data_IF_729311602026
#
_entry.id   IF_729311602026
#
_cell.length_a   1.000
_cell.length_b   1.000
_cell.length_c   1.000
_cell.angle_alpha   90.00
_cell.angle_beta   90.00
_cell.angle_gamma   90.00
#
_symmetry.space_group_name_H-M   'P 1'
#
loop_
_entity.id
_entity.type
_entity.pdbx_description
1 polymer ?
#
# COMPACT_ATOMS: atom_id res chain seq x y z
N UNK A 1 1.92 29.48 56.68
CA UNK A 1 2.92 28.24 56.38
C UNK A 1 2.82 27.25 56.30
N UNK A 2 2.94 26.30 54.76
CA UNK A 2 2.98 24.55 54.66
C UNK A 2 2.86 24.59 53.80
N UNK A 3 4.25 24.70 53.03
CA UNK A 3 4.81 23.76 51.37
C UNK A 3 4.25 22.46 51.49
N UNK A 4 4.58 21.89 50.72
CA UNK A 4 4.93 20.53 50.12
C UNK A 4 3.84 19.61 48.83
N UNK A 5 4.22 18.90 48.09
CA UNK A 5 5.49 18.76 47.13
C UNK A 5 4.39 19.12 45.66
N UNK A 6 4.96 19.56 44.61
CA UNK A 6 4.67 19.53 43.35
C UNK A 6 4.52 17.92 42.64
N UNK A 7 3.47 17.15 42.62
CA UNK A 7 3.17 16.63 41.84
C UNK A 7 3.43 17.11 40.11
N UNK A 8 4.43 16.44 39.24
CA UNK A 8 4.53 16.57 38.21
C UNK A 8 3.35 15.69 37.62
N UNK A 9 2.54 15.67 36.98
CA UNK A 9 1.21 15.02 36.23
C UNK A 9 1.86 14.42 35.13
N UNK A 10 2.79 13.68 35.03
CA UNK A 10 3.08 12.99 33.98
C UNK A 10 1.69 12.78 32.81
N UNK A 11 1.56 13.60 31.79
CA UNK A 11 0.52 13.42 30.87
C UNK A 11 0.30 12.25 30.49
N UNK A 12 -0.25 11.23 30.98
CA UNK A 12 -1.25 10.46 30.30
C UNK A 12 -1.68 10.74 28.84
N UNK A 13 -0.66 10.36 27.88
CA UNK A 13 -1.02 10.13 26.77
C UNK A 13 -2.29 9.67 26.39
N UNK A 14 -3.58 10.69 25.91
CA UNK A 14 -4.63 10.20 25.79
C UNK A 14 -4.56 9.14 25.44
N UNK A 15 -4.49 8.13 25.31
CA UNK A 15 -4.86 7.18 24.09
C UNK A 15 -6.40 7.45 23.24
N UNK A 16 -6.35 7.96 22.48
CA UNK A 16 -7.16 8.16 21.57
C UNK A 16 -8.22 7.02 21.20
N UNK A 17 -9.38 7.05 21.34
CA UNK A 17 -9.92 5.59 21.36
C UNK A 17 -9.71 4.96 20.16
N UNK A 18 -9.32 4.22 20.07
CA UNK A 18 -8.43 3.43 18.68
C UNK A 18 -9.66 3.22 17.81
N UNK A 19 -9.71 3.92 16.30
CA UNK A 19 -10.63 3.84 14.99
C UNK A 19 -10.42 2.77 14.55
N UNK A 20 -10.29 1.96 14.80
CA UNK A 20 -9.99 0.48 14.15
C UNK A 20 -11.13 -0.45 14.33
N UNK A 21 -11.90 -1.13 13.74
CA UNK A 21 -12.89 -1.58 14.55
C UNK A 21 -12.22 -2.88 15.32
N UNK A 22 -13.10 -3.33 16.47
CA UNK A 22 -13.22 -4.82 16.84
C UNK A 22 -13.57 -5.81 16.46
N UNK A 23 -13.72 -6.52 15.41
CA UNK A 23 -13.83 -7.21 14.05
C UNK A 23 -14.29 -8.38 14.93
N UNK A 24 -15.35 -8.51 15.18
CA UNK A 24 -16.04 -10.34 16.67
C UNK A 24 -15.81 -11.05 14.87
N UNK A 25 -16.42 -10.91 13.59
CA UNK A 25 -16.60 -11.87 13.13
C UNK A 25 -15.28 -12.27 12.44
N UNK A 26 -14.64 -12.33 12.22
CA UNK A 26 -13.04 -13.08 12.62
C UNK A 26 -12.70 -13.10 13.52
N UNK A 27 -13.80 -14.55 14.00
CA UNK A 27 -13.33 -15.51 15.05
C UNK A 27 -11.83 -16.05 15.22
N UNK A 28 -11.28 -15.62 16.13
CA UNK A 28 -9.85 -15.72 16.47
C UNK A 28 -9.54 -17.56 16.32
N UNK A 29 -9.30 -17.69 14.72
CA UNK A 29 -8.00 -18.55 14.68
C UNK A 29 -6.74 -17.96 15.13
N UNK A 30 -6.36 -18.42 16.04
CA UNK A 30 -5.22 -17.86 16.95
C UNK A 30 -4.05 -18.33 15.77
N UNK A 31 -3.74 -17.29 14.89
CA UNK A 31 -2.52 -17.55 14.47
C UNK A 31 -1.20 -17.03 15.48
N UNK A 32 -1.10 -18.35 15.62
CA UNK A 32 0.04 -18.38 17.04
C UNK A 32 0.99 -17.26 16.61
N UNK A 33 1.10 -15.97 17.52
CA UNK A 33 1.82 -14.95 17.38
C UNK A 33 3.47 -16.11 17.35
N UNK A 34 3.87 -16.22 15.95
CA UNK A 34 5.28 -16.36 15.99
C UNK A 34 5.99 -14.87 16.28
N UNK A 35 6.95 -15.24 17.26
CA UNK A 35 7.64 -13.91 18.06
C UNK A 35 8.48 -13.33 16.79
N UNK A 36 8.59 -11.82 17.00
CA UNK A 36 9.22 -11.29 15.90
C UNK A 36 10.74 -12.11 15.43
N UNK A 37 10.57 -13.22 14.68
CA UNK A 37 12.15 -13.10 13.61
C UNK A 37 12.21 -11.63 12.92
N UNK A 38 13.63 -11.73 12.98
CA UNK A 38 14.35 -10.20 11.84
C UNK A 38 13.96 -10.93 10.08
N UNK A 39 12.52 -11.03 9.66
CA UNK A 39 12.04 -11.47 8.78
C UNK A 39 12.23 -10.23 8.21
N UNK A 40 13.01 -10.18 6.61
CA UNK A 40 13.20 -9.04 6.31
C UNK A 40 12.20 -8.85 5.56
N UNK A 41 11.41 -7.61 5.96
CA UNK A 41 10.02 -6.83 5.79
C UNK A 41 10.27 -6.90 3.96
N UNK A 42 9.33 -7.29 3.33
CA UNK A 42 9.76 -7.81 1.81
C UNK A 42 9.56 -6.26 1.03
N UNK A 43 10.09 -5.84 1.08
CA UNK A 43 10.54 -4.18 0.50
C UNK A 43 9.93 -4.26 -0.66
N UNK A 44 8.54 -4.86 -1.27
CA UNK A 44 7.59 -4.81 -2.51
C UNK A 44 7.03 -3.45 -2.75
N UNK A 45 6.89 -2.60 -2.15
CA UNK A 45 6.58 -1.32 -1.89
C UNK A 45 7.59 -0.02 -1.67
N UNK A 46 8.78 -0.34 -2.58
CA UNK A 46 9.25 0.76 -2.68
C UNK A 46 10.53 0.62 -4.20
N UNK A 47 9.77 0.01 -4.85
CA UNK A 47 10.76 -0.19 -6.33
C UNK A 47 9.92 0.87 -7.67
N UNK A 48 10.08 1.81 -7.95
CA UNK A 48 9.68 2.30 -8.81
C UNK A 48 11.08 2.38 -9.70
N UNK A 49 10.95 2.31 -11.23
CA UNK A 49 12.11 2.72 -11.69
C UNK A 49 13.11 2.95 -11.59
N UNK A 50 14.54 3.16 -11.88
CA UNK A 50 15.51 3.50 -10.76
C UNK A 50 15.69 4.86 -10.72
N UNK A 51 15.77 5.18 -9.25
CA UNK A 51 16.36 7.03 -9.10
C UNK A 51 15.80 7.67 -8.16
N UNK A 52 14.19 7.43 -7.75
CA UNK A 52 13.47 8.60 -6.84
C UNK A 52 13.15 7.65 -5.83
N UNK A 53 13.96 8.39 -4.17
CA UNK A 53 13.30 8.09 -2.88
C UNK A 53 11.84 8.44 -2.95
N UNK A 54 10.93 8.04 -1.90
CA UNK A 54 9.56 8.31 -2.65
C UNK A 54 9.51 10.11 -1.33
N UNK A 55 8.71 10.97 -1.73
CA UNK A 55 8.54 12.12 -0.91
C UNK A 55 7.54 11.80 -0.01
N UNK A 56 7.41 12.37 1.04
CA UNK A 56 7.12 12.38 2.15
C UNK A 56 5.25 12.26 2.17
N UNK A 57 4.46 13.10 1.00
CA UNK A 57 3.65 13.06 0.52
C UNK A 57 2.95 11.79 0.00
N UNK A 58 4.10 11.09 -0.74
CA UNK A 58 3.61 9.70 -1.10
C UNK A 58 3.87 8.84 -0.61
N UNK A 59 4.26 9.10 0.91
CA UNK A 59 4.32 8.15 1.53
C UNK A 59 3.62 7.75 2.38
N UNK A 60 2.79 8.77 2.71
CA UNK A 60 1.48 9.62 3.60
C UNK A 60 0.03 8.72 2.42
N UNK A 61 0.22 9.40 1.39
CA UNK A 61 -0.65 8.63 0.24
C UNK A 61 -0.89 6.61 0.22
N UNK A 62 0.58 6.54 0.04
CA UNK A 62 0.48 4.80 0.39
C UNK A 62 0.10 4.51 1.57
N UNK A 63 0.26 5.13 2.74
CA UNK A 63 0.06 4.88 4.17
C UNK A 63 -1.48 4.62 4.04
N UNK A 64 -2.31 5.63 3.41
CA UNK A 64 -3.46 5.95 3.57
C UNK A 64 -4.54 5.04 2.87
N UNK A 65 -4.12 4.83 1.56
CA UNK A 65 -4.66 3.37 0.91
C UNK A 65 -4.37 2.35 1.11
N UNK A 66 -3.24 2.04 2.12
CA UNK A 66 -3.15 0.23 2.83
C UNK A 66 -4.35 0.65 3.96
N UNK A 67 -3.97 1.56 4.47
CA UNK A 67 -4.97 1.40 5.81
C UNK A 67 -6.37 1.26 5.41
N UNK A 68 -7.16 1.96 4.56
CA UNK A 68 -8.28 1.79 3.85
C UNK A 68 -8.57 0.32 3.46
N UNK A 69 -7.32 0.03 2.57
CA UNK A 69 -7.57 -1.77 2.19
C UNK A 69 -7.87 -2.85 3.68
N UNK A 70 -6.45 -2.45 4.53
CA UNK A 70 -6.86 -3.34 5.75
C UNK A 70 -8.36 -3.17 6.40
N UNK A 71 -8.77 -1.93 6.54
CA UNK A 71 -9.96 -1.42 7.39
C UNK A 71 -11.23 -2.28 6.40
N UNK A 72 -11.23 -2.28 4.95
CA UNK A 72 -12.13 -3.14 3.95
C UNK A 72 -12.41 -4.70 4.09
N UNK A 73 -10.98 -5.00 5.14
CA UNK A 73 -10.70 -6.34 4.94
C UNK A 73 -11.03 -6.86 6.61
N UNK A 74 -10.83 -6.42 7.72
CA UNK A 74 -11.50 -5.96 9.09
C UNK A 74 -13.20 -5.82 9.09
N UNK A 75 -13.84 -4.86 8.15
CA UNK A 75 -15.20 -4.71 7.56
C UNK A 75 -15.29 -5.48 6.64
N UNK A 76 -16.23 -6.60 6.94
CA UNK A 76 -16.62 -7.40 5.35
C UNK A 76 -17.87 -6.49 5.46
N UNK A 77 -18.70 -6.02 5.73
CA UNK A 77 -20.03 -4.99 5.66
C UNK A 77 -20.07 -3.77 4.98
N UNK A 78 -20.38 -3.35 3.81
CA UNK A 78 -19.83 -2.03 3.47
C UNK A 78 -20.70 -0.85 4.08
N UNK A 79 -21.59 -0.85 4.96
CA UNK A 79 -22.08 -0.05 5.83
C UNK A 79 -21.24 0.37 6.97
N UNK A 80 -20.67 -0.41 7.54
CA UNK A 80 -19.58 -0.49 8.70
C UNK A 80 -18.15 0.15 8.21
N UNK A 81 -18.09 -0.73 7.04
CA UNK A 81 -16.69 0.02 6.26
C UNK A 81 -16.87 1.53 6.04
N UNK A 82 -17.68 2.17 5.56
CA UNK A 82 -18.07 3.39 4.75
C UNK A 82 -17.88 4.52 5.97
N UNK A 83 -18.38 4.34 7.29
CA UNK A 83 -18.42 4.70 8.46
C UNK A 83 -17.12 4.66 9.25
N UNK A 84 -16.12 3.95 9.56
CA UNK A 84 -14.68 3.57 9.89
C UNK A 84 -13.46 4.09 8.68
N UNK A 85 -14.15 4.46 7.69
CA UNK A 85 -13.52 5.24 6.31
C UNK A 85 -13.45 6.68 6.71
N UNK A 86 -14.70 7.20 6.85
CA UNK A 86 -14.89 8.59 6.98
C UNK A 86 -14.29 9.06 8.72
N UNK A 87 -14.21 7.69 9.64
CA UNK A 87 -13.52 8.39 10.63
C UNK A 87 -11.86 8.54 10.55
N UNK A 88 -11.25 7.57 9.52
CA UNK A 88 -10.07 7.92 9.53
C UNK A 88 -9.68 8.78 8.49
N UNK A 89 -10.45 9.27 7.30
CA UNK A 89 -10.29 10.45 6.57
C UNK A 89 -10.67 11.65 7.52
N UNK A 90 -11.59 11.77 8.23
CA UNK A 90 -11.16 12.78 9.47
C UNK A 90 -9.56 12.80 10.26
N UNK A 91 -9.33 11.64 10.95
CA UNK A 91 -7.76 11.37 11.32
C UNK A 91 -6.79 12.46 10.62
N UNK A 92 -6.86 11.86 9.26
CA UNK A 92 -5.64 12.38 8.19
C UNK A 92 -5.98 13.98 8.01
N UNK A 93 -6.86 14.15 8.43
CA UNK A 93 -7.11 15.47 7.52
C UNK A 93 -6.96 16.44 8.74
N UNK A 94 -7.45 15.83 10.25
CA UNK A 94 -6.72 16.71 11.44
C UNK A 94 -5.13 17.39 11.26
N UNK A 95 -4.61 16.49 10.52
CA UNK A 95 -2.64 16.69 10.44
C UNK A 95 -2.28 17.08 9.79
N UNK A 96 -3.15 17.63 8.24
CA UNK A 96 -3.31 17.63 7.13
C UNK A 96 -2.41 19.36 6.92
N UNK A 97 -2.72 20.23 7.71
CA UNK A 97 -2.13 21.66 7.56
C UNK A 97 -0.90 21.82 8.91
N UNK A 98 -0.20 20.50 8.90
CA UNK A 98 1.24 20.83 9.41
C UNK A 98 2.71 21.40 8.92
N UNK A 99 3.22 22.14 8.78
CA UNK A 99 4.22 22.75 8.41
C UNK A 99 5.73 22.08 8.78
N UNK A 100 5.79 21.75 9.83
CA UNK A 100 6.90 21.20 10.56
C UNK A 100 7.43 19.83 9.77
N UNK A 101 7.87 19.86 9.16
CA UNK A 101 8.26 18.41 8.56
C UNK A 101 8.85 17.00 9.48
N UNK A 102 10.01 17.48 10.59
CA UNK A 102 9.95 16.58 11.55
C UNK A 102 8.79 15.69 12.05
N UNK A 103 7.92 16.88 12.66
CA UNK A 103 6.79 15.94 13.06
C UNK A 103 5.97 15.67 12.35
N UNK A 104 5.71 16.23 11.05
CA UNK A 104 4.87 15.16 10.25
C UNK A 104 5.68 13.34 9.61
N UNK A 105 7.09 13.72 9.80
CA UNK A 105 7.42 12.22 10.08
C UNK A 105 7.77 11.77 11.09
N UNK A 106 7.65 12.29 11.93
CA UNK A 106 7.22 11.48 13.81
C UNK A 106 5.78 11.32 13.52
N UNK A 107 5.16 12.02 13.13
CA UNK A 107 3.34 11.06 13.23
C UNK A 107 3.22 10.04 12.35
N UNK A 108 4.20 10.28 10.83
CA UNK A 108 4.30 9.05 9.93
C UNK A 108 4.55 7.95 10.38
N UNK A 109 5.67 7.40 11.24
CA UNK A 109 6.38 6.93 12.22
C UNK A 109 5.40 5.71 13.19
N UNK A 110 5.02 6.39 13.86
CA UNK A 110 3.67 6.60 14.86
C UNK A 110 2.31 5.97 13.87
N UNK A 111 1.91 6.49 12.74
CA UNK A 111 0.91 5.95 11.67
C UNK A 111 1.02 4.73 11.61
N UNK A 112 2.70 4.37 10.93
CA UNK A 112 3.04 3.32 10.32
C UNK A 112 3.40 1.93 11.55
N UNK A 113 3.81 2.12 12.65
CA UNK A 113 3.76 1.45 14.07
C UNK A 113 2.06 1.18 14.22
N UNK A 114 1.22 2.09 14.25
CA UNK A 114 -0.41 1.48 14.61
C UNK A 114 -0.85 1.09 13.48
N UNK A 115 -0.23 1.12 12.27
CA UNK A 115 -1.04 0.25 11.16
C UNK A 115 -0.45 -1.30 11.07
N UNK A 116 0.89 -0.92 11.81
CA UNK A 116 1.57 -2.24 11.85
C UNK A 116 1.03 -3.37 12.73
N UNK A 117 0.78 -2.51 13.84
CA UNK A 117 -0.04 -3.51 14.87
C UNK A 117 -1.08 -3.79 14.75
N UNK A 118 -1.95 -3.27 14.06
CA UNK A 118 -3.54 -3.75 13.60
C UNK A 118 -3.93 -3.91 12.52
N UNK A 119 -3.04 -4.51 11.37
CA UNK A 119 -2.84 -5.32 10.08
C UNK A 119 -4.10 -6.06 9.73
N UNK A 120 -4.37 -6.90 9.67
CA UNK A 120 -4.85 -7.67 8.84
C UNK A 120 -4.34 -9.23 8.80
N UNK A 121 -4.05 -10.14 9.41
CA UNK A 121 -3.51 -11.01 8.84
C UNK A 121 -3.47 -11.46 7.73
N UNK A 122 -4.78 -11.99 6.99
CA UNK A 122 -4.67 -12.50 5.80
C UNK A 122 -6.01 -10.80 4.63
N UNK A 123 -4.85 -9.83 4.62
CA UNK A 123 -5.37 -8.95 4.13
C UNK A 123 -6.41 -9.28 2.44
N UNK A 124 -7.27 -8.57 2.48
CA UNK A 124 -8.22 -9.23 0.83
C UNK A 124 -7.26 -8.14 -0.40
N UNK A 125 -6.83 -9.28 -1.28
CA UNK A 125 -6.29 -8.75 -2.42
C UNK A 125 -6.70 -9.21 -3.79
N UNK A 126 -6.59 -8.64 -4.80
CA UNK A 126 -7.57 -8.84 -5.88
C UNK A 126 -6.79 -10.14 -6.36
N UNK A 127 -8.07 -10.79 -7.25
CA UNK A 127 -7.52 -11.92 -7.94
C UNK A 127 -6.17 -11.86 -8.56
N UNK A 128 -6.34 -10.69 -9.68
CA UNK A 128 -5.40 -10.30 -10.95
C UNK A 128 -4.28 -9.45 -10.05
N UNK A 129 -4.15 -9.36 -9.17
CA UNK A 129 -2.83 -8.26 -8.77
C UNK A 129 -2.12 -9.32 -7.60
N UNK A 130 -1.27 -9.16 -7.61
CA UNK A 130 0.55 -9.99 -7.27
C UNK A 130 0.02 -10.03 -5.73
N UNK A 131 -0.18 -11.35 -5.89
CA UNK A 131 -0.48 -11.75 -4.54
C UNK A 131 -2.09 -12.19 -4.64
N UNK A 132 -2.78 -12.51 -4.96
CA UNK A 132 -4.22 -12.37 -5.20
C UNK A 132 -4.12 -14.63 -5.83
N UNK A 133 -5.11 -14.74 -6.31
CA UNK A 133 -5.32 -16.00 -6.62
C UNK A 133 -5.43 -16.53 -8.30
N UNK A 134 -5.82 -15.68 -8.78
CA UNK A 134 -5.75 -15.89 -10.09
C UNK A 134 -4.02 -14.81 -10.89
N UNK A 135 -3.70 -14.61 -9.86
CA UNK A 135 -2.49 -13.79 -10.36
C UNK A 135 -1.61 -14.71 -11.71
N UNK A 136 -1.31 -13.94 -12.73
CA UNK A 136 -0.04 -14.52 -13.70
C UNK A 136 -0.46 -16.07 -14.37
N UNK A 137 -2.24 -16.21 -13.97
CA UNK A 137 -2.71 -17.73 -14.83
C UNK A 137 -2.99 -17.70 -15.80
N UNK A 138 -2.94 -16.62 -16.50
CA UNK A 138 -2.88 -16.53 -17.97
C UNK A 138 -2.18 -16.23 -18.57
N UNK A 139 -0.95 -16.36 -17.95
CA UNK A 139 0.81 -16.05 -18.37
C UNK A 139 0.94 -17.03 -19.29
N UNK A 140 0.75 -18.43 -19.07
CA UNK A 140 0.96 -19.53 -20.01
C UNK A 140 0.57 -19.25 -21.56
N UNK A 141 -0.41 -18.74 -21.72
CA UNK A 141 -1.13 -18.59 -22.75
C UNK A 141 -0.92 -16.97 -23.13
N UNK A 142 -0.16 -16.16 -22.85
CA UNK A 142 0.34 -14.73 -23.23
C UNK A 142 1.80 -15.46 -24.27
N UNK A 143 2.59 -16.10 -23.26
CA UNK A 143 4.26 -16.98 -23.39
C UNK A 143 3.82 -17.58 -24.59
N UNK A 144 2.48 -18.10 -25.29
CA UNK A 144 2.48 -19.52 -26.79
C UNK A 144 2.25 -17.97 -27.32
N UNK A 145 1.29 -17.27 -27.35
CA UNK A 145 0.70 -16.05 -28.40
C UNK A 145 2.42 -15.00 -28.68
N UNK A 146 3.11 -14.76 -27.77
CA UNK A 146 4.43 -14.19 -27.85
C UNK A 146 5.32 -14.76 -28.66
N UNK A 147 5.72 -16.49 -28.97
CA UNK A 147 6.40 -17.18 -29.27
C UNK A 147 6.18 -17.24 -30.89
N UNK A 148 4.59 -16.90 -31.25
CA UNK A 148 4.30 -16.74 -32.56
C UNK A 148 4.13 -15.40 -33.13
N UNK A 149 4.24 -14.62 -32.47
CA UNK A 149 4.29 -12.99 -32.64
C UNK A 149 5.53 -12.45 -32.93
N UNK A 150 6.72 -12.89 -32.19
CA UNK A 150 7.82 -12.65 -32.12
C UNK A 150 9.13 -13.14 -33.30
N UNK A 151 9.49 -12.14 -34.08
CA UNK A 151 10.92 -12.14 -34.90
C UNK A 151 12.02 -13.18 -33.87
N UNK A 152 12.55 -13.30 -34.96
CA UNK A 152 14.34 -13.80 -33.90
C UNK A 152 15.25 -12.99 -33.00
N UNK A 153 14.91 -12.04 -33.53
CA UNK A 153 15.65 -11.09 -32.82
C UNK A 153 15.81 -10.56 -31.09
N UNK A 154 14.63 -10.09 -31.00
CA UNK A 154 14.17 -10.32 -29.72
C UNK A 154 14.11 -8.48 -29.10
N UNK A 155 13.22 -8.39 -28.54
CA UNK A 155 13.37 -7.03 -27.81
C UNK A 155 14.44 -6.57 -26.98
N UNK A 156 15.00 -4.99 -27.05
CA UNK A 156 16.48 -4.62 -26.70
C UNK A 156 16.45 -3.63 -25.77
N UNK A 157 15.34 -3.24 -25.24
CA UNK A 157 14.84 -2.21 -23.66
C UNK A 157 13.72 -1.42 -23.41
N UNK A 158 13.16 -1.20 -21.78
CA UNK A 158 12.05 -0.78 -21.54
C UNK A 158 11.37 0.33 -21.12
N UNK A 159 12.15 1.44 -21.43
CA UNK A 159 11.85 2.80 -20.96
C UNK A 159 11.79 3.77 -21.91
N UNK A 160 10.98 4.72 -22.45
CA UNK A 160 11.22 5.67 -23.95
C UNK A 160 10.51 7.08 -23.94
N UNK A 161 11.37 7.80 -24.28
CA UNK A 161 10.66 9.24 -24.89
C UNK A 161 9.52 9.08 -25.60
N UNK A 162 8.68 10.07 -25.62
CA UNK A 162 7.11 10.45 -26.97
C UNK A 162 7.79 10.66 -27.65
N UNK A 163 7.30 10.74 -28.76
CA UNK A 163 7.44 10.54 -30.08
C UNK A 163 7.25 12.23 -30.44
N UNK A 164 8.29 12.81 -31.19
CA UNK A 164 8.87 14.65 -31.05
C UNK A 164 8.64 15.02 -32.21
N UNK A 165 7.81 14.63 -33.75
CA UNK A 165 7.39 15.17 -34.70
C UNK A 165 6.16 14.47 -35.12
N UNK A 166 5.72 15.52 -36.28
CA UNK A 166 4.52 14.43 -36.71
C UNK A 166 4.74 13.81 -37.63
N UNK A 167 4.20 12.51 -37.73
CA UNK A 167 4.64 11.38 -38.29
C UNK A 167 5.67 10.18 -37.63
N UNK A 168 6.22 10.32 -36.60
CA UNK A 168 7.17 9.79 -36.09
C UNK A 168 6.44 9.03 -34.80
N UNK A 169 6.63 7.59 -34.97
CA UNK A 169 5.83 6.75 -34.00
C UNK A 169 7.52 6.74 -33.03
N UNK A 170 6.91 6.83 -31.34
CA UNK A 170 7.85 6.56 -30.11
C UNK A 170 8.69 5.46 -30.41
N UNK A 171 10.06 5.79 -29.83
CA UNK A 171 11.08 4.77 -29.81
C UNK A 171 10.51 3.36 -29.35
N UNK A 172 11.26 2.59 -29.63
CA UNK A 172 10.69 1.10 -29.04
C UNK A 172 9.37 0.36 -28.72
N UNK A 173 8.01 1.72 -29.19
CA UNK A 173 6.73 1.37 -29.40
C UNK A 173 6.27 0.19 -29.27
N UNK A 174 6.53 -0.67 -30.25
CA UNK A 174 6.54 -2.20 -30.39
C UNK A 174 5.95 -3.05 -29.26
N UNK A 175 6.93 -3.09 -28.06
CA UNK A 175 6.23 -3.88 -27.20
C UNK A 175 5.63 -3.52 -25.84
N UNK A 176 4.98 -2.09 -26.39
CA UNK A 176 3.73 -2.07 -25.67
C UNK A 176 2.52 -2.00 -26.29
N UNK A 177 2.83 -2.53 -27.47
CA UNK A 177 1.39 -1.68 -28.80
C UNK A 177 1.11 -3.29 -28.88
N UNK A 178 2.62 -4.01 -28.95
CA UNK A 178 1.94 -5.67 -29.39
C UNK A 178 2.79 -6.32 -28.26
N UNK A 179 2.21 -5.79 -27.24
CA UNK A 179 2.05 -6.80 -25.69
C UNK A 179 0.95 -7.60 -25.84
N UNK A 180 1.06 -8.87 -25.27
CA UNK A 180 -0.03 -9.98 -25.63
C UNK A 180 -0.99 -9.22 -24.71
N UNK A 181 -2.25 -9.75 -25.13
CA UNK A 181 -3.54 -9.63 -24.02
C UNK A 181 -3.17 -10.17 -22.87
N UNK A 182 -3.74 -9.07 -21.93
CA UNK A 182 -4.13 -9.65 -20.30
C UNK A 182 -4.70 -11.07 -20.33
N UNK A 183 -5.83 -11.03 -21.14
CA UNK A 183 -6.53 -12.18 -21.46
C UNK A 183 -7.10 -12.47 -22.80
N UNK A 184 -6.20 -13.50 -23.13
CA UNK A 184 -6.10 -14.07 -24.72
C UNK A 184 -7.25 -14.79 -24.96
N UNK A 185 -7.87 -15.57 -24.13
CA UNK A 185 -9.11 -15.91 -23.71
C UNK A 185 -10.77 -15.85 -23.77
#
# INVERSE_FOLDING_TARGET
MGNLPGGSGSGLRQLRPSVWPRCDTCRRRAVSRLSPRPGKVSTVMAFLAPGAYLTHRQKVLRLYKRALRHLESWCVQRDKYRYFACLMRARFEEHKNEKDMVRATQLLKEAEEEFWYRQHPQPYIFPDSPGGTSYERYDCYKVKQLQEETPPGGPLTEALPPARKEGDLPPLWWYIVTRPRERPM
#
